data_IF_285348619274
#
_entry.id   IF_285348619274
#
_cell.length_a   1.000
_cell.length_b   1.000
_cell.length_c   1.000
_cell.angle_alpha   90.00
_cell.angle_beta   90.00
_cell.angle_gamma   90.00
#
_symmetry.space_group_name_H-M   'P 1'
#
loop_
_entity.id
_entity.type
_entity.pdbx_description
1 polymer ?
#
# COMPACT_ATOMS: atom_id res chain seq x y z
N UNK A 1 -25.71 37.79 9.19
CA UNK A 1 -27.13 37.84 9.61
C UNK A 1 -28.23 36.67 8.71
N UNK A 2 -27.49 36.76 7.25
CA UNK A 2 -28.13 35.63 6.10
C UNK A 2 -28.21 34.05 6.23
N UNK A 3 -27.17 33.60 7.07
CA UNK A 3 -27.34 32.32 7.50
C UNK A 3 -27.87 31.99 8.09
N UNK A 4 -28.56 33.15 8.92
CA UNK A 4 -29.12 32.14 10.56
C UNK A 4 -30.85 32.15 9.71
N UNK A 5 -31.35 33.42 9.04
CA UNK A 5 -32.53 33.16 8.86
C UNK A 5 -32.59 32.42 7.28
N UNK A 6 -31.92 31.64 6.95
CA UNK A 6 -32.00 30.36 5.88
C UNK A 6 -31.87 29.20 6.81
N UNK A 7 -30.93 28.87 7.46
CA UNK A 7 -30.99 28.00 8.43
C UNK A 7 -32.74 27.61 9.21
N UNK A 8 -33.63 29.05 9.83
CA UNK A 8 -34.98 29.36 10.23
C UNK A 8 -35.58 28.10 9.41
N UNK A 9 -35.51 28.38 8.17
CA UNK A 9 -36.56 27.71 6.94
C UNK A 9 -36.15 25.97 7.03
N UNK A 10 -35.43 25.67 7.34
CA UNK A 10 -34.85 24.11 7.52
C UNK A 10 -35.28 23.46 8.55
N UNK A 11 -36.19 24.13 9.44
CA UNK A 11 -36.86 23.74 10.55
C UNK A 11 -38.02 23.52 10.22
N UNK A 12 -38.53 21.77 10.15
CA UNK A 12 -39.82 21.43 9.33
C UNK A 12 -40.56 21.34 10.61
N UNK A 13 -40.60 21.53 11.70
CA UNK A 13 -41.74 21.44 13.20
C UNK A 13 -42.09 22.91 13.46
N UNK A 14 -43.67 22.80 13.97
CA UNK A 14 -43.84 23.56 14.70
C UNK A 14 -43.14 23.86 16.23
N UNK A 15 -42.95 25.23 16.07
CA UNK A 15 -42.54 25.66 17.56
C UNK A 15 -43.60 25.65 18.58
N UNK A 16 -43.10 25.33 19.72
CA UNK A 16 -44.34 25.22 20.93
C UNK A 16 -43.95 26.35 21.49
N UNK A 17 -45.40 26.67 22.63
CA UNK A 17 -45.19 27.72 22.68
C UNK A 17 -44.01 27.82 24.12
N UNK A 18 -43.92 28.68 24.50
CA UNK A 18 -42.80 29.14 25.68
C UNK A 18 -43.49 28.93 26.67
N UNK A 19 -44.38 28.70 27.29
CA UNK A 19 -45.41 28.04 28.28
C UNK A 19 -45.13 26.92 28.82
N UNK A 20 -44.67 25.57 28.29
CA UNK A 20 -44.72 24.47 28.37
C UNK A 20 -43.00 24.01 29.17
N UNK A 21 -42.23 25.43 28.63
CA UNK A 21 -40.99 24.98 28.62
C UNK A 21 -40.32 25.49 30.32
N UNK A 22 -40.08 24.51 31.16
CA UNK A 22 -39.43 24.94 32.38
C UNK A 22 -37.79 24.90 32.16
N UNK A 23 -37.20 26.28 31.94
CA UNK A 23 -35.97 26.47 31.87
C UNK A 23 -34.91 26.16 33.43
N UNK A 24 -34.49 24.89 33.29
CA UNK A 24 -33.52 24.58 35.26
C UNK A 24 -32.39 24.80 34.51
N UNK A 25 -31.69 25.69 35.85
CA UNK A 25 -30.30 25.82 35.28
C UNK A 25 -29.58 24.59 35.44
N UNK A 26 -29.95 23.77 36.21
CA UNK A 26 -29.34 22.09 36.37
C UNK A 26 -29.45 21.08 35.19
N UNK A 27 -30.69 21.41 34.17
CA UNK A 27 -31.07 20.95 32.99
C UNK A 27 -30.15 21.69 31.81
N UNK A 28 -29.66 23.09 31.86
CA UNK A 28 -28.94 23.30 30.95
C UNK A 28 -27.53 23.11 31.52
N UNK A 29 -27.23 23.21 32.64
CA UNK A 29 -25.58 22.45 32.74
C UNK A 29 -25.47 21.03 32.23
N UNK A 30 -26.82 19.94 32.53
CA UNK A 30 -26.33 18.89 32.46
C UNK A 30 -26.84 18.63 30.45
N UNK A 31 -27.06 19.67 29.81
CA UNK A 31 -27.19 19.51 28.27
C UNK A 31 -25.56 19.87 27.91
N UNK A 32 -24.96 21.41 28.36
CA UNK A 32 -23.77 21.23 27.72
C UNK A 32 -23.26 20.31 28.52
N UNK A 33 -22.48 19.35 28.94
CA UNK A 33 -22.02 18.79 29.65
C UNK A 33 -22.34 17.45 28.41
N UNK A 34 -23.29 17.13 28.19
CA UNK A 34 -24.11 15.59 27.42
C UNK A 34 -23.48 16.19 26.14
N UNK A 35 -24.03 17.62 25.70
CA UNK A 35 -23.63 17.96 24.08
C UNK A 35 -21.93 17.97 23.83
N UNK A 36 -20.98 18.28 24.93
CA UNK A 36 -19.75 18.17 25.11
C UNK A 36 -19.23 17.16 25.09
N UNK A 37 -19.61 15.90 25.62
CA UNK A 37 -19.32 14.55 25.91
C UNK A 37 -20.06 14.05 24.22
N UNK A 38 -20.94 14.65 23.80
CA UNK A 38 -21.31 13.59 22.66
C UNK A 38 -20.43 13.98 21.61
N UNK A 39 -19.61 15.09 21.36
CA UNK A 39 -19.12 15.80 20.04
C UNK A 39 -17.85 15.17 20.48
N UNK A 40 -17.20 15.07 21.87
CA UNK A 40 -15.86 14.39 21.64
C UNK A 40 -15.58 12.97 21.08
N UNK A 41 -17.33 12.26 21.48
CA UNK A 41 -17.07 11.12 21.51
C UNK A 41 -17.35 10.60 19.62
N UNK A 42 -17.78 11.37 19.35
CA UNK A 42 -18.14 11.58 17.63
C UNK A 42 -16.90 11.63 16.81
N UNK A 43 -15.95 12.79 17.27
CA UNK A 43 -14.60 12.94 16.63
C UNK A 43 -14.08 11.42 17.11
N UNK A 44 -13.99 11.34 18.15
CA UNK A 44 -13.07 10.22 18.86
C UNK A 44 -13.63 8.79 17.77
N UNK A 45 -14.33 8.16 17.15
CA UNK A 45 -15.07 7.24 16.88
C UNK A 45 -15.10 7.66 15.18
N UNK A 46 -14.83 9.16 14.93
CA UNK A 46 -14.88 9.22 13.30
C UNK A 46 -13.28 8.76 12.80
N UNK A 47 -12.37 9.68 14.18
CA UNK A 47 -10.90 9.59 14.20
C UNK A 47 -10.20 7.80 13.53
N UNK A 48 -11.19 6.98 14.94
CA UNK A 48 -11.25 5.57 14.33
C UNK A 48 -11.29 4.41 13.33
N UNK A 49 -12.99 5.35 12.99
CA UNK A 49 -12.91 4.58 12.16
C UNK A 49 -12.37 4.93 10.46
N UNK A 50 -11.47 6.22 10.40
CA UNK A 50 -10.61 6.71 9.55
C UNK A 50 -9.33 6.04 9.37
N UNK A 51 -9.11 5.60 10.63
CA UNK A 51 -7.73 4.72 10.70
C UNK A 51 -7.98 3.47 9.96
N UNK A 52 -7.04 3.26 9.16
CA UNK A 52 -6.62 2.38 8.39
C UNK A 52 -5.76 1.72 9.04
N UNK A 53 -6.04 0.28 9.86
CA UNK A 53 -4.73 -0.88 10.52
C UNK A 53 -4.83 -1.82 9.77
N UNK A 54 -3.56 -1.88 8.93
CA UNK A 54 -3.15 -2.82 7.77
C UNK A 54 -3.18 -4.14 8.57
N UNK A 55 -3.88 -5.27 8.81
CA UNK A 55 -4.03 -6.84 8.80
C UNK A 55 -2.99 -7.49 8.05
N UNK A 56 -1.97 -8.17 8.60
CA UNK A 56 -1.69 -9.12 7.40
C UNK A 56 -2.42 -10.62 7.63
N UNK A 57 -3.03 -10.86 6.50
CA UNK A 57 -3.71 -11.94 6.25
C UNK A 57 -3.02 -13.20 5.45
N UNK A 58 -2.92 -14.51 5.86
CA UNK A 58 -2.54 -15.39 5.31
C UNK A 58 -3.74 -16.23 4.83
N UNK A 59 -3.30 -16.12 3.59
CA UNK A 59 -4.44 -16.59 2.16
C UNK A 59 -3.22 -17.66 1.81
N UNK A 60 -4.03 -18.80 1.39
CA UNK A 60 -3.72 -19.90 0.48
C UNK A 60 -3.69 -19.68 -0.50
N UNK A 61 -2.41 -19.55 -1.29
CA UNK A 61 -1.92 -18.84 -2.54
C UNK A 61 -2.74 -20.14 -3.54
N UNK A 62 -3.56 -20.34 -4.70
CA UNK A 62 -3.95 -20.85 -5.19
C UNK A 62 -3.38 -20.81 -6.68
N UNK A 63 -2.32 -19.81 -6.49
CA UNK A 63 -1.53 -19.44 -8.32
C UNK A 63 -0.37 -20.89 -8.61
N UNK A 64 -1.46 -21.86 -8.47
CA UNK A 64 -0.84 -23.11 -9.25
C UNK A 64 0.42 -22.93 -10.18
N UNK A 65 1.88 -22.66 -10.18
CA UNK A 65 2.47 -23.27 -11.52
C UNK A 65 2.65 -21.50 -11.74
N UNK A 66 3.02 -20.26 -11.09
CA UNK A 66 3.29 -19.18 -11.41
C UNK A 66 5.30 -19.40 -11.37
N UNK A 67 5.79 -19.02 -12.52
CA UNK A 67 7.44 -18.92 -12.53
C UNK A 67 7.57 -17.65 -11.65
N UNK A 68 8.50 -17.75 -10.55
CA UNK A 68 9.42 -16.79 -9.51
C UNK A 68 10.20 -15.66 -10.71
N UNK A 69 9.59 -14.72 -10.94
CA UNK A 69 10.17 -13.64 -11.90
C UNK A 69 11.62 -12.39 -10.89
N UNK A 70 12.38 -13.21 -11.09
CA UNK A 70 13.85 -12.94 -10.64
C UNK A 70 14.71 -11.85 -11.64
N UNK A 71 14.85 -10.56 -10.67
CA UNK A 71 15.26 -9.51 -11.11
C UNK A 71 17.02 -9.44 -11.16
N UNK A 72 17.81 -9.30 -11.72
CA UNK A 72 19.22 -9.03 -11.03
C UNK A 72 20.37 -8.49 -12.18
N UNK A 73 21.33 -7.44 -11.42
CA UNK A 73 22.19 -6.79 -12.09
C UNK A 73 23.54 -6.87 -11.14
N UNK A 74 24.22 -7.98 -11.85
CA UNK A 74 25.70 -8.08 -11.37
C UNK A 74 26.77 -8.08 -12.05
N UNK A 75 27.91 -7.30 -11.60
CA UNK A 75 29.21 -7.30 -12.08
C UNK A 75 30.37 -7.67 -11.26
N UNK A 76 31.34 -8.52 -12.08
CA UNK A 76 32.18 -9.35 -11.73
C UNK A 76 33.67 -8.23 -12.10
N UNK A 77 34.18 -7.79 -12.08
CA UNK A 77 35.38 -6.68 -12.27
C UNK A 77 36.24 -7.62 -12.96
N UNK A 78 36.60 -8.95 -12.27
CA UNK A 78 38.04 -9.86 -12.15
C UNK A 78 37.60 -11.09 -12.93
N UNK A 79 36.64 -11.76 -13.55
CA UNK A 79 35.92 -12.62 -14.05
C UNK A 79 35.68 -12.57 -15.59
N UNK A 80 36.12 -13.47 -16.36
CA UNK A 80 35.13 -13.22 -17.78
C UNK A 80 34.04 -13.86 -18.22
N UNK A 81 32.98 -13.27 -18.83
CA UNK A 81 32.05 -13.53 -18.83
C UNK A 81 31.81 -15.37 -19.59
N UNK A 82 32.88 -15.47 -20.33
CA UNK A 82 32.36 -17.23 -20.97
C UNK A 82 32.45 -18.01 -19.51
N UNK A 83 33.09 -17.83 -18.26
CA UNK A 83 32.98 -18.08 -17.30
C UNK A 83 32.09 -18.30 -16.78
N UNK A 84 31.37 -17.19 -16.79
CA UNK A 84 29.71 -17.03 -15.72
C UNK A 84 28.32 -17.74 -16.39
N UNK A 85 27.88 -18.70 -15.13
CA UNK A 85 27.05 -19.46 -15.40
C UNK A 85 25.57 -18.85 -14.18
N UNK A 86 24.33 -19.37 -15.18
CA UNK A 86 23.44 -18.72 -13.53
C UNK A 86 22.85 -20.29 -13.53
N UNK A 87 23.00 -20.42 -12.35
CA UNK A 87 22.41 -22.07 -12.01
C UNK A 87 21.08 -21.36 -10.64
N UNK A 88 20.09 -21.96 -10.93
CA UNK A 88 19.08 -21.84 -10.03
C UNK A 88 18.10 -23.28 -9.21
N UNK A 89 18.17 -23.07 -7.98
CA UNK A 89 17.89 -24.56 -6.86
C UNK A 89 16.59 -23.97 -6.19
N UNK A 90 15.32 -24.60 -6.35
CA UNK A 90 14.01 -24.74 -5.72
C UNK A 90 13.91 -25.48 -4.28
N UNK A 91 13.11 -24.96 -3.48
CA UNK A 91 13.41 -25.41 -2.11
C UNK A 91 12.78 -26.85 -2.29
N UNK A 92 11.98 -27.23 -3.23
CA UNK A 92 11.49 -29.02 -3.61
C UNK A 92 12.87 -29.58 -4.39
N UNK A 93 14.12 -29.15 -4.25
CA UNK A 93 15.38 -29.50 -4.92
C UNK A 93 15.24 -30.06 -6.43
N UNK A 94 14.60 -29.02 -6.95
CA UNK A 94 14.72 -28.83 -8.77
C UNK A 94 15.90 -27.77 -9.04
N UNK A 95 16.60 -28.37 -9.63
CA UNK A 95 17.44 -27.67 -10.40
C UNK A 95 17.81 -27.08 -11.75
N UNK A 96 18.09 -26.05 -12.41
CA UNK A 96 18.05 -25.78 -13.23
C UNK A 96 19.59 -24.85 -13.44
N UNK A 97 20.55 -25.60 -14.38
CA UNK A 97 21.63 -25.17 -14.79
C UNK A 97 21.91 -24.48 -15.70
N UNK A 98 22.79 -23.60 -15.85
CA UNK A 98 22.95 -22.69 -17.02
C UNK A 98 22.00 -22.14 -17.82
N UNK A 99 21.48 -21.39 -16.81
CA UNK A 99 20.11 -20.67 -17.76
C UNK A 99 20.69 -19.22 -18.48
N UNK A 100 19.94 -19.46 -19.57
CA UNK A 100 20.55 -18.60 -21.13
C UNK A 100 19.26 -17.52 -21.24
N UNK A 101 18.30 -18.21 -21.19
CA UNK A 101 16.79 -17.11 -21.32
C UNK A 101 16.38 -16.48 -20.57
N UNK A 102 16.63 -14.93 -21.25
CA UNK A 102 16.51 -13.62 -20.61
C UNK A 102 17.75 -13.55 -19.70
N UNK A 103 19.17 -14.19 -19.74
CA UNK A 103 20.35 -13.55 -19.32
C UNK A 103 21.02 -12.95 -20.54
N UNK A 104 21.48 -11.48 -19.94
CA UNK A 104 22.58 -10.58 -20.86
C UNK A 104 23.99 -10.92 -20.13
N UNK A 105 24.75 -11.02 -20.85
CA UNK A 105 26.10 -10.97 -20.36
C UNK A 105 26.53 -9.73 -20.67
N UNK A 106 27.44 -8.77 -20.13
CA UNK A 106 28.04 -7.90 -20.80
C UNK A 106 29.49 -7.58 -20.37
N UNK A 107 30.30 -7.66 -21.35
CA UNK A 107 31.75 -7.57 -21.28
C UNK A 107 32.23 -6.04 -20.75
N UNK A 108 32.61 -5.82 -19.88
CA UNK A 108 33.04 -4.25 -19.01
C UNK A 108 34.16 -3.96 -19.49
N UNK A 109 34.82 -2.97 -19.56
CA UNK A 109 36.45 -2.74 -19.33
C UNK A 109 36.61 -2.11 -17.65
N UNK A 110 38.11 -1.96 -16.86
CA UNK A 110 38.49 -1.65 -16.21
C UNK A 110 37.50 -0.31 -15.77
N UNK A 111 37.10 0.49 -16.20
CA UNK A 111 36.16 1.91 -15.89
C UNK A 111 34.96 1.42 -16.09
N UNK A 112 34.24 0.38 -16.10
CA UNK A 112 32.67 0.38 -15.98
C UNK A 112 32.50 0.63 -17.50
N UNK A 113 32.72 0.95 -18.48
CA UNK A 113 31.78 0.42 -19.75
C UNK A 113 31.76 -0.29 -20.43
N UNK A 114 30.67 -0.53 -21.31
CA UNK A 114 30.36 -2.06 -21.93
C UNK A 114 31.08 -1.82 -22.93
N UNK A 115 32.23 -2.95 -23.25
CA UNK A 115 32.80 -3.12 -24.66
C UNK A 115 31.81 -3.74 -25.69
N UNK A 116 31.38 -4.97 -24.79
CA UNK A 116 30.73 -6.10 -25.56
C UNK A 116 29.06 -6.36 -24.77
N UNK A 117 28.31 -6.70 -26.12
CA UNK A 117 26.91 -7.52 -24.78
C UNK A 117 26.67 -8.87 -26.03
N UNK A 118 26.36 -9.63 -25.28
CA UNK A 118 25.73 -10.96 -25.80
C UNK A 118 25.06 -11.49 -25.41
N UNK A 119 23.90 -11.79 -25.99
CA UNK A 119 22.34 -12.52 -25.72
C UNK A 119 22.75 -14.04 -25.52
N UNK A 120 22.72 -14.84 -24.29
CA UNK A 120 22.92 -16.60 -24.85
C UNK A 120 21.82 -17.14 -25.47
N UNK A 121 20.96 -16.27 -26.55
CA UNK A 121 19.86 -17.46 -26.98
C UNK A 121 20.23 -18.26 -27.95
N UNK A 122 19.65 -19.09 -28.11
CA UNK A 122 19.03 -20.41 -29.44
C UNK A 122 19.30 -18.92 -30.89
N UNK A 123 20.54 -18.67 -31.13
CA UNK A 123 20.40 -17.94 -32.31
C UNK A 123 21.79 -16.73 -32.43
N UNK A 124 22.34 -16.66 -31.51
CA UNK A 124 23.21 -15.70 -31.20
C UNK A 124 24.68 -16.04 -32.14
N UNK A 125 25.64 -15.16 -32.47
CA UNK A 125 26.54 -15.07 -33.48
C UNK A 125 27.83 -15.75 -32.01
N UNK A 126 28.15 -16.72 -32.51
CA UNK A 126 29.37 -17.61 -32.05
C UNK A 126 30.24 -16.49 -31.38
#
# INVERSE_FOLDING_TARGET
MELWSKLRNLDAYPKVNEDFYSRTLSGGLITILSSLAILLLFFSEIRLYLYSATESKLTVDTSRGERLHINFDVTFPALPCSLVAVDTMDVSGEQHYDIKHDIIKKRIDHLGNVIESRKDGVGAPK
#
